data_IF_659090890339
#
_entry.id   IF_659090890339
#
_cell.length_a   1.000
_cell.length_b   1.000
_cell.length_c   1.000
_cell.angle_alpha   90.00
_cell.angle_beta   90.00
_cell.angle_gamma   90.00
#
_symmetry.space_group_name_H-M   'P 1'
#
loop_
_entity.id
_entity.type
_entity.pdbx_description
1 polymer ?
#
# COMPACT_ATOMS: atom_id res chain seq x y z
N UNK A 1 -5.36 -9.02 -17.30
CA UNK A 1 -5.03 -8.03 -17.31
C UNK A 1 -5.07 -7.16 -15.51
N UNK A 2 -3.98 -6.97 -15.49
CA UNK A 2 -3.63 -6.62 -14.36
C UNK A 2 -4.13 -4.96 -14.24
N UNK A 3 -5.35 -5.15 -12.80
CA UNK A 3 -5.65 -4.08 -12.52
C UNK A 3 -5.11 -2.92 -11.44
N UNK A 4 -4.56 -1.91 -11.76
CA UNK A 4 -3.74 -1.07 -10.94
C UNK A 4 -4.58 -0.12 -10.25
N UNK A 5 -5.14 -0.25 -9.34
CA UNK A 5 -6.27 1.04 -8.31
C UNK A 5 -5.59 1.90 -7.65
N UNK A 6 -5.08 2.92 -8.45
CA UNK A 6 -4.57 3.93 -7.57
C UNK A 6 -5.82 4.87 -6.66
N UNK A 7 -5.32 5.23 -5.44
CA UNK A 7 -6.30 5.87 -4.47
C UNK A 7 -5.32 6.84 -3.91
N UNK A 8 -5.75 8.19 -4.04
CA UNK A 8 -5.08 9.34 -3.39
C UNK A 8 -6.18 9.41 -2.39
N UNK A 9 -5.46 9.30 -0.70
CA UNK A 9 -5.97 9.48 0.35
C UNK A 9 -4.86 10.56 1.41
N UNK A 10 -6.14 11.63 2.25
CA UNK A 10 -5.65 12.28 2.66
C UNK A 10 -5.58 11.33 4.37
N UNK A 11 -3.97 11.27 4.81
CA UNK A 11 -4.17 10.78 6.04
C UNK A 11 -3.13 11.67 6.67
N UNK A 12 -3.40 11.58 8.31
CA UNK A 12 -2.66 12.24 9.21
C UNK A 12 -1.36 11.65 9.53
N UNK A 13 -0.19 12.28 9.92
CA UNK A 13 0.64 11.41 10.79
C UNK A 13 0.54 10.69 11.43
N UNK A 14 1.43 9.59 11.30
CA UNK A 14 1.00 8.33 12.02
C UNK A 14 1.59 7.09 11.14
N UNK A 15 1.67 6.02 11.66
CA UNK A 15 2.16 4.40 11.24
C UNK A 15 0.70 3.92 10.93
N UNK A 16 0.73 3.57 9.08
CA UNK A 16 0.01 3.04 8.67
C UNK A 16 0.41 1.52 8.25
N UNK A 17 -0.56 0.37 8.34
CA UNK A 17 -0.13 -0.20 7.45
C UNK A 17 -1.49 -0.94 6.04
N UNK A 18 -0.67 -1.23 5.12
CA UNK A 18 -1.25 -1.76 4.19
C UNK A 18 -1.26 -2.87 3.89
N UNK A 19 -2.44 -3.26 3.72
CA UNK A 19 -3.01 -4.69 2.91
C UNK A 19 -3.09 -4.71 1.68
N UNK A 20 -2.10 -5.38 0.72
CA UNK A 20 -2.37 -5.31 -0.79
C UNK A 20 -2.70 -7.20 -0.90
N UNK A 21 -4.05 -7.41 -0.89
CA UNK A 21 -4.10 -8.92 -1.05
C UNK A 21 -5.11 -8.69 -2.70
N UNK A 22 -4.26 -9.65 -3.03
CA UNK A 22 -4.77 -10.19 -4.69
C UNK A 22 -5.44 -11.24 -4.70
N UNK A 23 -6.40 -11.69 -5.48
CA UNK A 23 -7.04 -12.98 -5.69
C UNK A 23 -5.97 -13.65 -6.41
N UNK A 24 -5.86 -15.04 -6.40
CA UNK A 24 -4.85 -15.99 -6.30
C UNK A 24 -3.17 -15.61 -6.06
N UNK A 25 -3.02 -14.54 -5.46
CA UNK A 25 -1.74 -14.06 -5.07
C UNK A 25 -1.67 -13.69 -3.13
N UNK A 26 -1.18 -14.03 -2.57
CA UNK A 26 -0.48 -14.05 -0.96
C UNK A 26 -0.94 -12.48 -0.97
N UNK A 27 -1.78 -11.95 0.47
CA UNK A 27 -1.68 -10.92 0.63
C UNK A 27 -0.12 -10.54 1.55
N UNK A 28 0.16 -9.01 0.86
CA UNK A 28 1.70 -8.50 1.77
C UNK A 28 0.94 -7.22 2.53
N UNK A 29 1.65 -7.18 3.43
CA UNK A 29 1.11 -6.28 4.43
C UNK A 29 2.70 -5.45 4.65
N UNK A 30 2.43 -4.14 4.06
CA UNK A 30 3.85 -3.20 3.89
C UNK A 30 3.25 -2.10 5.41
N UNK A 31 4.02 -2.03 6.48
CA UNK A 31 4.13 -0.99 7.15
C UNK A 31 4.90 0.21 6.68
N UNK A 32 4.20 1.42 6.93
CA UNK A 32 4.83 2.44 6.31
C UNK A 32 4.24 3.56 7.59
N UNK A 33 5.21 4.37 7.66
CA UNK A 33 5.35 5.83 8.38
C UNK A 33 5.31 7.13 7.71
N UNK A 34 4.03 7.70 7.94
CA UNK A 34 3.68 8.93 7.01
C UNK A 34 4.31 10.18 8.45
N UNK A 35 5.09 10.68 8.10
CA UNK A 35 5.54 12.11 8.67
C UNK A 35 5.35 12.99 8.09
N UNK A 36 4.91 13.97 9.39
CA UNK A 36 4.18 15.87 9.10
C UNK A 36 5.10 16.16 8.01
N UNK A 37 5.66 15.99 7.81
CA UNK A 37 7.22 16.61 6.69
C UNK A 37 6.43 16.13 4.94
N UNK A 38 6.08 14.66 5.51
CA UNK A 38 6.18 14.20 3.94
C UNK A 38 4.70 14.45 3.39
N UNK A 39 4.39 14.99 2.23
CA UNK A 39 4.00 15.44 1.89
C UNK A 39 3.28 14.85 0.37
N UNK A 40 3.86 14.13 -0.30
CA UNK A 40 3.87 13.14 -1.75
C UNK A 40 4.50 11.71 -0.99
N UNK A 41 4.21 10.66 0.07
CA UNK A 41 4.26 9.72 0.43
C UNK A 41 3.72 8.25 -0.64
N UNK A 42 4.27 8.42 -1.85
CA UNK A 42 3.85 7.01 -3.22
C UNK A 42 4.21 5.91 -2.69
N UNK A 43 3.72 4.76 -2.05
CA UNK A 43 3.57 3.61 -1.79
C UNK A 43 3.50 2.73 -2.80
N UNK A 44 4.42 1.50 -3.11
CA UNK A 44 4.38 0.65 -3.94
C UNK A 44 4.43 -0.82 -3.50
N UNK A 45 2.76 -1.16 -3.26
CA UNK A 45 2.67 -2.48 -2.88
C UNK A 45 2.17 -3.72 -3.88
N UNK A 46 3.51 -4.50 -4.25
CA UNK A 46 3.22 -5.54 -5.34
C UNK A 46 3.28 -7.09 -4.32
N UNK A 47 2.13 -7.23 -4.72
CA UNK A 47 1.71 -9.33 -4.60
C UNK A 47 2.91 -9.84 -5.48
N UNK A 48 3.51 -10.45 -5.39
CA UNK A 48 4.47 -10.94 -6.55
C UNK A 48 4.72 -12.66 -6.11
N UNK A 49 3.71 -12.86 -4.73
CA UNK A 49 3.62 -14.48 -4.18
C UNK A 49 2.31 -14.66 -4.84
N UNK A 50 2.67 -15.77 -5.94
CA UNK A 50 1.38 -16.88 -6.33
C UNK A 50 0.76 -17.55 -5.36
N UNK A 51 -0.73 -18.02 -5.26
CA UNK A 51 -0.92 -19.55 -4.10
C UNK A 51 -1.56 -19.96 -4.74
#
# INVERSE_FOLDING_TARGET
>A
MGEVKTKTIQLKPGTYRIEGSREGYRSTIQEIVVSPSDTNLSVHVVCTEKV
#
